data_IF_008044425725
#
_entry.id   IF_008044425725
#
_cell.length_a   1.000
_cell.length_b   1.000
_cell.length_c   1.000
_cell.angle_alpha   90.00
_cell.angle_beta   90.00
_cell.angle_gamma   90.00
#
_symmetry.space_group_name_H-M   'P 1'
#
loop_
_entity.id
_entity.type
_entity.pdbx_description
1 polymer ?
#
# COMPACT_ATOMS: atom_id res chain seq x y z
N UNK A 1 -9.59 -7.76 7.35
CA UNK A 1 -9.07 -7.87 5.84
C UNK A 1 -8.71 -8.96 5.08
N UNK A 2 -8.01 -9.84 5.38
CA UNK A 2 -7.99 -11.13 5.01
C UNK A 2 -9.03 -11.94 4.43
N UNK A 3 -9.98 -12.11 5.30
CA UNK A 3 -11.37 -12.72 5.01
C UNK A 3 -11.79 -11.92 3.67
N UNK A 4 -12.44 -10.19 3.84
CA UNK A 4 -12.62 -9.77 2.66
C UNK A 4 -11.97 -10.08 1.55
N UNK A 5 -10.88 -9.94 1.35
CA UNK A 5 -10.18 -10.48 0.34
C UNK A 5 -10.87 -11.58 -0.36
N UNK A 6 -10.92 -12.92 0.19
CA UNK A 6 -11.11 -14.37 -0.18
C UNK A 6 -12.97 -14.40 -0.39
N UNK A 7 -13.66 -13.03 -0.12
CA UNK A 7 -15.10 -13.02 0.06
C UNK A 7 -15.17 -12.56 -1.38
N UNK A 8 -14.54 -11.14 -2.27
CA UNK A 8 -14.44 -10.41 -3.14
C UNK A 8 -14.16 -11.55 -4.49
N UNK A 9 -13.77 -12.48 -4.43
CA UNK A 9 -12.93 -13.72 -5.39
C UNK A 9 -12.35 -13.32 -6.30
N UNK A 10 -11.51 -12.49 -6.17
CA UNK A 10 -10.23 -11.87 -6.47
C UNK A 10 -8.95 -12.95 -6.54
N UNK A 11 -8.76 -13.98 -6.62
CA UNK A 11 -7.42 -15.12 -6.54
C UNK A 11 -6.18 -14.10 -6.79
N UNK A 12 -6.51 -13.15 -7.86
CA UNK A 12 -4.83 -13.15 -8.24
C UNK A 12 -4.15 -11.93 -7.14
N UNK A 13 -4.62 -11.15 -6.58
CA UNK A 13 -3.78 -10.17 -5.62
C UNK A 13 -3.18 -11.45 -4.58
N UNK A 14 -2.22 -12.08 -4.55
CA UNK A 14 -1.19 -12.42 -3.96
C UNK A 14 -1.93 -12.19 -2.56
N UNK A 15 -2.79 -13.19 -1.87
CA UNK A 15 -3.31 -13.45 -0.50
C UNK A 15 -1.62 -13.77 0.38
N UNK A 16 -1.07 -12.57 0.68
CA UNK A 16 -0.44 -12.87 1.78
C UNK A 16 -0.40 -14.00 2.77
N UNK A 17 0.21 -15.21 2.84
CA UNK A 17 -0.37 -16.40 3.35
C UNK A 17 -0.43 -16.38 5.33
N UNK A 18 -1.00 -16.02 5.81
CA UNK A 18 -1.01 -15.91 7.42
C UNK A 18 0.27 -16.41 7.98
N UNK A 19 0.80 -17.68 7.55
CA UNK A 19 2.05 -18.19 7.98
C UNK A 19 3.71 -16.94 7.37
N UNK A 20 3.73 -16.74 5.97
CA UNK A 20 4.55 -15.76 5.96
C UNK A 20 4.37 -14.81 6.56
N UNK A 21 2.88 -14.29 6.93
CA UNK A 21 3.03 -12.94 7.74
C UNK A 21 3.75 -12.79 8.86
N UNK A 22 2.86 -13.98 9.86
CA UNK A 22 3.82 -14.28 11.33
C UNK A 22 5.22 -14.29 11.16
N UNK A 23 5.73 -15.22 10.21
CA UNK A 23 7.37 -15.46 10.30
C UNK A 23 7.92 -14.12 9.69
N UNK A 24 7.15 -12.77 9.24
CA UNK A 24 7.76 -11.53 9.11
C UNK A 24 7.60 -10.42 10.17
N UNK A 25 6.54 -10.83 11.12
CA UNK A 25 6.70 -9.93 12.50
C UNK A 25 7.42 -11.08 12.98
N UNK A 26 7.70 -12.33 13.25
CA UNK A 26 8.62 -12.52 14.49
C UNK A 26 10.66 -12.44 13.68
N UNK A 27 10.35 -12.12 12.54
CA UNK A 27 11.86 -11.68 12.37
C UNK A 27 11.99 -10.09 11.99
N UNK A 28 10.80 -9.63 12.63
CA UNK A 28 11.11 -8.18 12.66
C UNK A 28 10.97 -7.48 11.68
N UNK A 29 10.62 -8.13 10.27
CA UNK A 29 10.36 -7.53 8.83
C UNK A 29 9.10 -6.83 9.06
N UNK A 30 8.07 -7.15 9.46
CA UNK A 30 6.59 -5.74 10.16
C UNK A 30 7.15 -5.80 11.36
N UNK A 31 6.65 -4.58 11.94
CA UNK A 31 6.70 -3.63 13.26
C UNK A 31 5.03 -3.64 13.36
N UNK A 32 4.28 -3.76 14.00
CA UNK A 32 3.01 -4.06 14.52
C UNK A 32 2.49 -2.27 15.25
N UNK A 33 3.33 -2.29 15.76
CA UNK A 33 3.19 -1.04 16.81
C UNK A 33 3.62 0.57 16.20
N UNK A 34 4.76 0.11 15.16
CA UNK A 34 5.07 0.92 14.21
C UNK A 34 3.86 2.11 13.52
N UNK A 35 4.21 3.50 13.93
CA UNK A 35 3.13 4.43 13.28
C UNK A 35 3.97 5.02 11.80
N UNK A 36 3.37 5.41 11.17
CA UNK A 36 3.53 5.80 9.40
C UNK A 36 3.81 7.25 9.98
N UNK A 37 5.52 8.15 9.66
CA UNK A 37 5.46 9.50 10.21
C UNK A 37 5.39 10.68 8.73
N UNK A 38 5.05 11.77 8.70
CA UNK A 38 5.23 12.61 7.67
C UNK A 38 6.75 13.19 7.86
N UNK A 39 7.20 13.25 6.25
CA UNK A 39 8.29 13.35 6.40
C UNK A 39 8.42 14.93 5.43
N UNK A 40 7.48 14.84 4.83
CA UNK A 40 7.30 16.39 4.31
C UNK A 40 6.05 16.77 3.81
N UNK A 41 5.67 18.19 3.54
CA UNK A 41 4.37 18.44 2.69
C UNK A 41 4.11 19.74 2.43
N UNK A 42 4.02 19.69 1.36
CA UNK A 42 3.74 20.37 -0.16
C UNK A 42 2.15 20.71 -0.60
N UNK A 43 1.00 21.33 -0.10
CA UNK A 43 0.17 21.31 0.43
C UNK A 43 -0.99 20.38 0.09
N UNK A 44 -1.09 20.36 -0.90
CA UNK A 44 -1.75 18.78 -1.76
C UNK A 44 -0.96 17.71 -1.72
N UNK A 45 0.09 17.67 -1.38
CA UNK A 45 1.67 16.55 -1.22
C UNK A 45 1.98 16.36 -0.15
N UNK A 46 2.12 14.71 -0.06
CA UNK A 46 2.74 15.15 1.47
C UNK A 46 3.47 13.38 1.19
N UNK A 47 4.88 13.78 1.90
CA UNK A 47 5.47 12.06 1.56
C UNK A 47 5.59 11.51 3.12
N UNK A 48 5.16 10.29 3.48
CA UNK A 48 5.15 9.57 4.48
C UNK A 48 6.40 8.01 4.34
N UNK A 49 6.64 7.83 5.86
CA UNK A 49 7.35 6.91 5.69
C UNK A 49 6.39 5.52 6.69
N UNK A 50 6.48 4.69 6.65
CA UNK A 50 5.82 3.65 7.25
C UNK A 50 6.27 3.16 8.35
N UNK A 51 7.66 2.95 8.14
CA UNK A 51 8.34 2.42 9.32
C UNK A 51 8.57 1.07 9.57
N UNK A 52 8.47 0.55 8.13
CA UNK A 52 7.87 -1.38 8.46
C UNK A 52 6.46 -1.69 9.05
N UNK A 53 5.83 -0.86 9.21
CA UNK A 53 4.34 -1.43 10.02
C UNK A 53 3.85 -1.81 9.18
N UNK A 54 2.83 -2.66 9.50
CA UNK A 54 1.48 -3.30 8.53
C UNK A 54 1.49 -2.81 7.37
N UNK A 55 1.23 -2.80 6.40
CA UNK A 55 1.38 -2.51 5.39
C UNK A 55 -0.60 -2.07 4.76
N UNK A 56 -0.88 -3.04 4.83
CA UNK A 56 -2.84 -2.62 4.52
C UNK A 56 -3.22 -1.49 5.32
N UNK A 57 -3.12 -1.30 6.67
CA UNK A 57 -3.31 -0.60 7.83
C UNK A 57 -3.00 0.79 7.26
N UNK A 58 -1.65 0.68 7.00
CA UNK A 58 -0.92 2.23 6.88
C UNK A 58 -1.79 2.26 5.59
N UNK A 59 -2.14 1.57 4.37
CA UNK A 59 -2.14 1.58 2.93
C UNK A 59 -4.33 2.30 3.15
N UNK A 60 -4.78 1.93 3.72
CA UNK A 60 -6.54 2.62 4.20
C UNK A 60 -5.88 3.99 5.19
N UNK A 61 -5.10 4.29 6.06
CA UNK A 61 -4.90 5.21 6.42
C UNK A 61 -4.22 6.45 5.65
N UNK A 62 -3.63 5.86 4.75
CA UNK A 62 -3.03 6.95 4.00
C UNK A 62 -4.02 7.62 2.61
N UNK A 63 -4.70 6.44 1.98
CA UNK A 63 -5.64 6.75 1.45
C UNK A 63 -6.70 7.62 2.25
N UNK A 64 -6.89 7.55 3.51
CA UNK A 64 -7.90 8.61 4.15
C UNK A 64 -7.03 9.91 4.46
N UNK A 65 -5.81 9.87 4.61
CA UNK A 65 -5.61 11.22 4.10
C UNK A 65 -5.37 11.77 2.80
N UNK A 66 -5.23 11.30 1.90
CA UNK A 66 -5.44 11.68 0.19
C UNK A 66 -6.46 12.22 -0.05
N UNK A 67 -7.63 11.66 0.89
CA UNK A 67 -9.21 11.97 0.36
C UNK A 67 -9.15 13.51 0.90
N UNK A 68 -8.73 13.51 2.13
CA UNK A 68 -8.55 14.86 3.11
C UNK A 68 -7.72 15.76 2.48
N UNK A 69 -6.85 16.04 2.22
CA UNK A 69 -6.02 16.47 1.10
C UNK A 69 -6.79 17.08 -0.19
N UNK A 70 -7.23 16.22 -0.53
CA UNK A 70 -7.78 16.04 -1.85
C UNK A 70 -9.63 17.40 -1.89
N UNK A 71 -10.26 17.34 -0.60
CA UNK A 71 -11.16 18.40 0.18
C UNK A 71 -10.69 19.05 0.35
N UNK A 72 -9.37 19.56 0.87
CA UNK A 72 -9.12 20.94 0.58
C UNK A 72 -8.24 21.63 -0.32
N UNK A 73 -7.61 20.40 -1.05
CA UNK A 73 -6.51 21.63 -2.55
C UNK A 73 -7.41 20.83 -3.52
N UNK A 74 -8.15 19.83 -3.66
CA UNK A 74 -9.18 19.44 -4.97
C UNK A 74 -8.05 17.98 -5.35
N UNK A 75 -7.11 17.86 -5.37
CA UNK A 75 -6.27 17.27 -5.35
C UNK A 75 -5.33 16.39 -3.76
N UNK A 76 -5.27 14.82 -3.83
CA UNK A 76 -4.58 14.85 -2.72
C UNK A 76 -3.67 13.75 -3.43
N UNK A 77 -2.26 13.79 -2.57
CA UNK A 77 -1.01 13.01 -3.41
C UNK A 77 -0.40 12.74 -1.90
N UNK A 78 -0.16 11.65 -1.37
CA UNK A 78 0.49 10.98 -0.68
C UNK A 78 1.34 9.58 -1.21
N UNK A 79 2.77 10.51 -0.89
CA UNK A 79 4.10 9.12 -1.33
C UNK A 79 4.28 8.42 -0.33
N UNK A 80 4.68 7.09 0.06
CA UNK A 80 4.51 6.28 1.10
C UNK A 80 5.92 5.23 0.33
N UNK A 81 6.79 5.30 1.81
CA UNK A 81 8.19 4.62 1.48
C UNK A 81 8.15 3.78 2.67
N UNK A 82 9.37 2.80 2.78
CA UNK A 82 9.43 1.67 3.82
C UNK A 82 7.75 1.25 4.39
N UNK A 83 6.99 0.95 3.56
CA UNK A 83 5.81 0.27 3.20
C UNK A 83 5.84 -1.30 3.40
N UNK A 84 5.31 -1.91 3.76
CA UNK A 84 5.00 -3.39 4.04
C UNK A 84 4.01 -3.90 2.64
N UNK A 85 3.70 -4.85 2.37
CA UNK A 85 3.42 -5.77 1.14
C UNK A 85 1.48 -4.98 1.91
N UNK A 86 1.17 -4.12 1.09
CA UNK A 86 -0.49 -3.60 1.29
C UNK A 86 -1.47 -4.58 0.50
N UNK A 87 -1.28 -5.73 0.22
CA UNK A 87 -2.31 -6.04 -0.63
C UNK A 87 -2.80 -5.95 -1.96
N UNK A 88 -4.54 -5.48 -1.66
CA UNK A 88 -5.14 -5.32 -3.27
C UNK A 88 -5.44 -4.18 -3.27
N UNK A 89 -4.14 -3.07 -4.37
CA UNK A 89 -4.65 -1.84 -4.51
C UNK A 89 -5.91 -1.44 -4.68
N UNK A 90 -6.76 -2.04 -5.19
CA UNK A 90 -8.42 -1.50 -5.63
C UNK A 90 -8.97 -1.64 -4.80
N UNK A 91 -9.01 -1.85 -3.74
CA UNK A 91 -9.29 -1.85 -2.30
C UNK A 91 -9.26 -0.20 -1.58
N UNK A 92 -7.88 0.49 -2.18
CA UNK A 92 -8.35 1.70 -1.55
C UNK A 92 -8.51 3.04 -2.77
N UNK A 93 -8.63 2.35 -4.31
CA UNK A 93 -9.25 3.17 -5.18
C UNK A 93 -11.06 3.05 -4.52
N UNK A 94 -11.66 1.99 -4.34
CA UNK A 94 -12.80 1.69 -3.93
C UNK A 94 -13.09 2.78 -2.28
N UNK A 95 -12.15 3.02 -1.54
CA UNK A 95 -12.51 3.76 -0.58
C UNK A 95 -12.19 5.12 -0.99
N UNK A 96 -11.89 5.34 -1.94
CA UNK A 96 -11.81 6.51 -2.26
C UNK A 96 -13.34 7.00 -3.40
N UNK A 97 -13.67 6.19 -4.30
CA UNK A 97 -14.86 6.39 -4.34
C UNK A 97 -16.36 6.08 -3.99
N UNK A 98 -16.04 5.27 -2.48
CA UNK A 98 -17.12 5.44 -1.48
C UNK A 98 -17.38 7.16 -1.34
N UNK A 99 -16.23 7.67 -0.88
CA UNK A 99 -16.15 9.23 -0.60
C UNK A 99 -16.54 9.77 -1.86
N UNK A 100 -17.09 9.77 -3.48
CA UNK A 100 -16.76 10.64 -4.32
C UNK A 100 -15.85 10.92 -4.98
N UNK A 101 -14.72 10.47 -4.55
CA UNK A 101 -13.56 10.74 -5.26
C UNK A 101 -12.82 9.83 -6.32
N UNK A 102 -12.18 9.80 -6.87
CA UNK A 102 -11.53 9.44 -8.24
C UNK A 102 -9.99 8.59 -7.58
N UNK A 103 -9.55 7.55 -7.06
CA UNK A 103 -8.44 7.21 -6.09
C UNK A 103 -7.61 6.23 -7.36
N UNK A 104 -6.20 6.75 -7.69
CA UNK A 104 -5.46 6.13 -8.39
C UNK A 104 -3.87 5.37 -7.16
N UNK A 105 -3.53 4.05 -7.34
CA UNK A 105 -3.23 3.69 -6.16
C UNK A 105 -1.84 2.69 -7.26
N UNK A 106 -0.76 3.32 -6.97
CA UNK A 106 0.28 2.27 -7.21
C UNK A 106 1.06 1.70 -6.19
N UNK A 107 1.95 0.42 -6.71
CA UNK A 107 2.97 0.53 -6.01
C UNK A 107 4.16 -0.44 -6.36
N UNK A 108 5.58 -1.21 -6.20
CA UNK A 108 6.40 -1.54 -6.74
C UNK A 108 6.41 -2.75 -6.07
N UNK A 109 6.48 -4.00 -6.16
CA UNK A 109 6.94 -5.44 -5.90
C UNK A 109 8.05 -5.60 -5.70
N UNK A 110 8.49 -7.17 -5.85
CA UNK A 110 10.15 -7.76 -5.85
C UNK A 110 10.29 -7.83 -6.97
N UNK A 111 11.70 -7.66 -7.55
CA UNK A 111 12.08 -7.89 -9.13
C UNK A 111 11.45 -9.38 -9.39
N UNK A 112 10.32 -9.57 -10.42
CA UNK A 112 9.45 -11.10 -10.31
C UNK A 112 9.78 -11.11 -11.89
N UNK A 113 9.97 -10.05 -12.81
CA UNK A 113 9.83 -10.43 -14.19
C UNK A 113 11.15 -10.28 -14.86
N UNK A 114 11.93 -11.26 -15.64
CA UNK A 114 13.17 -11.30 -16.30
C UNK A 114 12.86 -10.36 -17.65
N UNK A 115 13.55 -9.70 -17.90
CA UNK A 115 14.38 -8.44 -18.92
C UNK A 115 15.01 -9.44 -19.96
N UNK A 116 14.60 -10.27 -20.56
CA UNK A 116 15.28 -10.66 -21.98
C UNK A 116 16.85 -11.27 -22.13
N UNK A 117 17.61 -11.40 -20.95
CA UNK A 117 18.75 -11.63 -20.20
C UNK A 117 18.68 -11.75 -19.23
N UNK A 118 19.59 -12.74 -18.84
CA UNK A 118 20.00 -13.79 -17.27
C UNK A 118 19.48 -13.13 -15.93
N UNK A 119 19.22 -11.70 -15.49
CA UNK A 119 18.88 -11.16 -14.55
C UNK A 119 17.65 -10.81 -14.78
N UNK A 120 16.98 -10.71 -13.53
CA UNK A 120 15.89 -10.15 -13.14
C UNK A 120 15.77 -9.07 -12.41
N UNK A 121 15.55 -7.76 -13.08
CA UNK A 121 15.77 -6.79 -12.82
C UNK A 121 14.39 -5.86 -12.86
N UNK A 122 13.68 -6.46 -13.17
CA UNK A 122 11.85 -6.14 -13.25
C UNK A 122 11.26 -6.22 -12.27
N UNK A 123 10.42 -4.90 -11.15
CA UNK A 123 10.02 -5.45 -10.63
C UNK A 123 8.16 -5.44 -11.04
N UNK A 124 7.60 -6.30 -10.72
CA UNK A 124 6.24 -5.98 -11.17
C UNK A 124 5.34 -5.02 -10.54
N UNK A 125 5.15 -4.04 -11.13
CA UNK A 125 3.80 -2.89 -10.40
C UNK A 125 2.84 -2.78 -10.73
N UNK A 126 1.72 -2.40 -9.89
CA UNK A 126 0.21 -3.21 -10.09
C UNK A 126 -0.30 -1.95 -9.00
#
# INVERSE_FOLDING_TARGET
MFARTTESGVLFSRRQPFPSFHSQLENGDIIPDAQPKRITSLGAIEQWDAQRSIGNLTAKKMMDRAIELAADHGIGLVALRNANHWMRGGSYGWQAAEKGYIGICWTNSIAVMPRGRKRVSHRHNR
#
